data_IF_923812789061
#
_entry.id   IF_923812789061
#
_cell.length_a   1.000
_cell.length_b   1.000
_cell.length_c   1.000
_cell.angle_alpha   90.00
_cell.angle_beta   90.00
_cell.angle_gamma   90.00
#
_symmetry.space_group_name_H-M   'P 1'
#
loop_
_entity.id
_entity.type
_entity.pdbx_description
1 polymer ?
#
# COMPACT_ATOMS: atom_id res chain seq x y z
N UNK A 1 1.66 3.08 -13.40
CA UNK A 1 1.27 2.68 -12.12
C UNK A 1 -0.36 2.26 -12.26
N UNK A 2 -0.75 0.99 -12.34
CA UNK A 2 -1.84 1.11 -12.68
C UNK A 2 -3.06 0.68 -11.25
N UNK A 3 -3.72 0.93 -11.05
CA UNK A 3 -4.55 1.14 -9.59
C UNK A 3 -5.87 0.28 -9.98
N UNK A 4 -5.91 -1.04 -9.14
CA UNK A 4 -7.31 -1.64 -9.39
C UNK A 4 -7.68 -1.22 -7.85
N UNK A 5 -9.05 -0.64 -8.18
CA UNK A 5 -9.98 -0.35 -7.29
C UNK A 5 -10.81 -1.69 -7.16
N UNK A 6 -10.81 -2.51 -5.87
CA UNK A 6 -12.21 -3.49 -5.65
C UNK A 6 -12.79 -2.88 -4.74
N UNK A 7 -13.90 -2.67 -4.81
CA UNK A 7 -14.78 -2.49 -3.25
C UNK A 7 -15.53 -3.25 -3.19
N UNK A 8 -15.72 -3.52 -2.02
CA UNK A 8 -16.98 -4.42 -1.31
C UNK A 8 -17.97 -3.76 -0.36
N UNK A 9 -18.99 -3.97 -0.79
CA UNK A 9 -20.44 -3.76 -0.07
C UNK A 9 -19.95 -3.76 1.34
N UNK A 10 -20.47 -2.76 2.34
CA UNK A 10 -20.98 -3.12 3.26
C UNK A 10 -22.07 -4.69 3.58
N UNK A 11 -20.92 -5.57 4.42
CA UNK A 11 -21.62 -7.00 5.01
C UNK A 11 -22.27 -7.04 6.06
N UNK A 12 -23.39 -7.08 6.56
CA UNK A 12 -23.68 -7.28 8.05
C UNK A 12 -23.40 -9.25 8.06
N UNK A 13 -23.05 -9.16 9.31
CA UNK A 13 -22.72 -10.55 9.91
C UNK A 13 -23.96 -11.42 9.85
N UNK A 14 -23.56 -12.55 9.96
CA UNK A 14 -24.82 -13.94 9.30
C UNK A 14 -24.54 -14.76 10.70
N UNK A 15 -25.31 -15.64 11.05
CA UNK A 15 -25.30 -16.45 12.10
C UNK A 15 -25.36 -16.71 13.65
N UNK A 16 -24.22 -16.84 14.03
CA UNK A 16 -23.69 -16.72 15.42
C UNK A 16 -23.33 -15.08 16.06
N UNK A 17 -22.14 -14.67 15.27
CA UNK A 17 -22.04 -13.26 14.76
C UNK A 17 -22.87 -12.19 15.08
N UNK A 18 -23.80 -12.52 14.09
CA UNK A 18 -25.72 -11.77 14.23
C UNK A 18 -25.84 -11.74 15.90
N UNK A 19 -26.49 -12.66 16.03
CA UNK A 19 -26.66 -13.03 17.57
C UNK A 19 -26.38 -12.03 18.64
N UNK A 20 -24.53 -12.23 18.18
CA UNK A 20 -23.85 -11.64 19.64
C UNK A 20 -24.05 -10.11 19.16
N UNK A 21 -24.40 -9.72 18.17
CA UNK A 21 -24.07 -7.94 17.67
C UNK A 21 -25.39 -7.66 17.58
N UNK A 22 -26.82 -8.59 18.49
CA UNK A 22 -27.88 -7.89 19.38
C UNK A 22 -27.59 -7.90 19.78
N UNK A 23 -27.29 -8.74 21.23
CA UNK A 23 -27.00 -9.33 22.35
C UNK A 23 -26.54 -7.72 22.69
N UNK A 24 -25.03 -7.17 22.10
CA UNK A 24 -24.76 -5.94 22.30
C UNK A 24 -25.43 -4.40 22.07
N UNK A 25 -26.16 -4.88 21.11
CA UNK A 25 -27.28 -3.43 20.82
C UNK A 25 -28.68 -3.61 21.63
N UNK A 26 -28.69 -4.36 22.05
CA UNK A 26 -30.07 -4.23 23.10
C UNK A 26 -29.29 -4.14 24.49
N UNK A 27 -27.92 -3.99 24.76
CA UNK A 27 -27.26 -3.76 26.31
C UNK A 27 -27.41 -2.36 26.68
N UNK A 28 -27.90 -1.81 25.25
CA UNK A 28 -27.79 0.15 25.50
C UNK A 28 -28.42 0.66 24.80
N UNK A 29 -29.52 1.48 25.15
CA UNK A 29 -30.67 2.39 24.14
C UNK A 29 -30.07 3.34 22.76
N UNK A 30 -28.28 4.02 23.31
CA UNK A 30 -28.25 4.77 22.09
C UNK A 30 -26.72 4.36 21.20
N UNK A 31 -26.43 2.76 21.19
CA UNK A 31 -25.64 2.54 20.46
C UNK A 31 -26.10 1.87 19.59
N UNK A 32 -25.05 2.12 17.65
CA UNK A 32 -26.14 1.61 16.87
C UNK A 32 -24.71 1.00 16.11
N UNK A 33 -25.28 -0.20 15.60
CA UNK A 33 -24.14 -1.00 14.14
C UNK A 33 -24.48 0.12 12.84
N UNK A 34 -23.22 0.25 12.11
CA UNK A 34 -22.63 0.87 11.07
C UNK A 34 -21.40 0.06 10.16
N UNK A 35 -22.26 -1.17 9.51
CA UNK A 35 -21.19 -1.66 8.89
C UNK A 35 -20.17 -0.68 7.84
N UNK A 36 -19.15 -0.88 7.56
CA UNK A 36 -18.55 -0.06 6.66
C UNK A 36 -18.39 -1.10 5.23
N UNK A 37 -18.22 0.19 4.07
CA UNK A 37 -17.68 -0.86 2.86
C UNK A 37 -15.94 -0.58 3.16
N UNK A 38 -15.73 -1.87 2.70
CA UNK A 38 -14.20 -1.81 2.58
C UNK A 38 -13.68 -1.68 1.25
N UNK A 39 -12.18 -0.82 0.87
CA UNK A 39 -11.89 -0.58 -0.87
C UNK A 39 -10.58 -1.42 -0.62
N UNK A 40 -10.30 -2.00 -1.82
CA UNK A 40 -8.91 -2.43 -2.01
C UNK A 40 -8.08 -1.81 -2.83
N UNK A 41 -7.13 -1.36 -2.73
CA UNK A 41 -6.59 -1.27 -3.66
C UNK A 41 -4.82 -1.72 -4.07
N UNK A 42 -5.67 -2.98 -5.40
CA UNK A 42 -4.46 -3.43 -6.52
C UNK A 42 -3.50 -2.83 -7.00
N UNK A 43 -2.28 -2.28 -6.67
CA UNK A 43 -1.20 -1.83 -7.39
C UNK A 43 -0.56 -2.76 -7.64
N UNK A 44 -0.50 -2.60 -9.34
CA UNK A 44 0.44 -3.87 -9.93
C UNK A 44 1.42 -2.59 -10.48
N UNK A 45 2.73 -3.23 -9.61
CA UNK A 45 4.14 -3.16 -9.61
C UNK A 45 5.33 -3.23 -10.47
N UNK A 46 4.94 -4.32 -11.31
CA UNK A 46 5.49 -5.20 -12.36
C UNK A 46 6.09 -4.83 -12.93
N UNK A 47 5.52 -3.34 -13.23
CA UNK A 47 6.93 -1.98 -14.44
C UNK A 47 7.10 -1.37 -13.80
N UNK A 48 7.42 -1.40 -11.91
CA UNK A 48 7.97 -0.18 -11.58
C UNK A 48 9.23 -0.40 -10.82
N UNK A 49 10.05 0.63 -10.79
CA UNK A 49 11.40 0.33 -10.60
C UNK A 49 11.31 0.43 -9.09
N UNK A 50 12.61 0.05 -8.46
CA UNK A 50 12.22 -0.38 -6.64
C UNK A 50 12.31 1.46 -5.95
N UNK A 51 12.91 1.82 -6.49
CA UNK A 51 12.96 3.51 -5.99
C UNK A 51 11.61 4.63 -6.46
N UNK A 52 10.66 3.86 -7.50
CA UNK A 52 9.43 4.70 -7.91
C UNK A 52 8.26 3.85 -6.91
N UNK A 53 8.75 2.53 -6.49
CA UNK A 53 7.47 2.17 -5.63
C UNK A 53 8.15 2.42 -3.81
N UNK A 54 9.10 3.05 -3.40
CA UNK A 54 9.53 3.91 -2.38
C UNK A 54 9.05 4.95 -2.32
N UNK A 55 7.99 5.39 -3.67
CA UNK A 55 7.21 6.76 -3.70
C UNK A 55 8.34 8.36 -4.34
N UNK A 56 9.55 8.12 -4.74
CA UNK A 56 10.08 8.67 -5.22
C UNK A 56 9.33 8.99 -6.82
N UNK A 57 9.88 10.80 -7.21
CA UNK A 57 9.38 11.10 -8.52
C UNK A 57 10.93 10.97 -9.15
N UNK A 58 11.80 10.94 -9.13
CA UNK A 58 12.93 11.25 -9.35
C UNK A 58 13.70 10.44 -8.88
N UNK A 59 15.07 9.84 -9.43
CA UNK A 59 16.35 8.60 -9.28
C UNK A 59 16.99 9.50 -8.44
N UNK A 60 17.35 10.65 -8.73
CA UNK A 60 18.08 11.45 -7.79
C UNK A 60 18.11 11.77 -6.48
N UNK A 61 16.42 11.69 -6.09
CA UNK A 61 16.21 12.11 -5.20
C UNK A 61 16.27 10.76 -4.26
N UNK A 62 15.73 9.36 -4.63
CA UNK A 62 16.20 8.88 -3.84
C UNK A 62 17.47 8.15 -3.51
N UNK A 63 18.93 8.43 -4.75
CA UNK A 63 19.84 8.26 -3.92
C UNK A 63 20.37 9.49 -3.19
N UNK A 64 20.06 10.34 -3.13
CA UNK A 64 20.33 11.48 -1.88
C UNK A 64 19.92 11.16 -0.34
N UNK A 65 18.23 10.51 -1.12
CA UNK A 65 17.80 9.91 0.26
C UNK A 65 18.59 8.87 0.62
N UNK A 66 19.13 8.02 -0.10
CA UNK A 66 19.85 6.58 0.65
C UNK A 66 21.28 6.82 1.17
N UNK A 67 22.17 8.40 0.59
CA UNK A 67 23.21 8.38 1.22
C UNK A 67 23.29 9.30 2.37
N UNK A 68 22.28 10.29 2.34
CA UNK A 68 22.08 11.12 3.88
C UNK A 68 21.64 9.94 4.98
N UNK A 69 21.16 8.98 4.72
CA UNK A 69 20.29 7.90 5.81
C UNK A 69 21.46 6.74 5.80
N UNK A 70 22.61 6.82 5.42
CA UNK A 70 23.54 5.57 5.62
C UNK A 70 23.17 4.39 4.75
N UNK A 71 21.82 4.23 4.03
CA UNK A 71 21.44 3.29 3.09
C UNK A 71 22.26 3.06 2.01
N UNK A 72 23.83 3.58 1.70
CA UNK A 72 24.52 3.38 0.39
C UNK A 72 24.72 2.18 0.12
N UNK A 73 24.91 0.77 0.94
CA UNK A 73 24.96 -0.25 1.10
C UNK A 73 23.86 -1.06 0.19
N UNK A 74 22.99 -0.38 0.39
CA UNK A 74 21.81 -1.18 -0.86
C UNK A 74 21.58 -0.37 -2.46
N UNK A 75 22.52 0.73 -2.41
CA UNK A 75 22.96 1.56 -3.45
C UNK A 75 23.88 0.97 -4.14
N UNK A 76 25.08 0.12 -3.39
CA UNK A 76 26.39 -0.18 -4.08
C UNK A 76 26.40 -0.76 -5.33
N UNK A 77 25.35 -1.85 -5.53
CA UNK A 77 25.18 -2.86 -6.73
C UNK A 77 24.80 -1.74 -7.84
N UNK A 78 24.48 -0.52 -7.70
CA UNK A 78 24.18 0.18 -9.15
C UNK A 78 25.21 0.97 -9.36
N UNK A 79 26.32 1.52 -8.90
CA UNK A 79 27.36 1.81 -9.29
C UNK A 79 28.18 0.77 -10.53
N UNK A 80 27.52 -0.27 -10.76
CA UNK A 80 28.37 -1.01 -11.76
C UNK A 80 26.89 -0.98 -12.88
N UNK A 81 25.83 -0.25 -12.44
CA UNK A 81 24.73 -0.77 -13.69
C UNK A 81 24.57 0.85 -14.11
N UNK A 82 25.67 2.36 -13.55
CA UNK A 82 25.57 3.16 -14.28
C UNK A 82 27.14 3.08 -14.44
N UNK A 83 27.64 2.30 -14.76
CA UNK A 83 28.82 2.15 -16.41
C UNK A 83 28.52 2.44 -17.38
N UNK A 84 28.63 3.86 -17.94
CA UNK A 84 27.79 4.12 -19.38
C UNK A 84 27.70 3.39 -20.77
N UNK A 85 26.38 2.43 -20.34
CA UNK A 85 26.60 2.12 -21.93
C UNK A 85 25.15 1.87 -22.53
N UNK A 86 24.19 2.01 -21.28
CA UNK A 86 22.75 1.78 -21.90
C UNK A 86 21.57 2.42 -21.20
N UNK A 87 21.86 3.82 -20.80
CA UNK A 87 21.08 4.63 -20.49
C UNK A 87 20.50 5.77 -21.81
N UNK A 88 20.66 5.39 -22.65
CA UNK A 88 20.76 6.25 -23.87
C UNK A 88 19.81 5.83 -24.78
N UNK A 89 18.65 5.38 -24.59
CA UNK A 89 17.63 5.17 -26.18
C UNK A 89 16.67 4.81 -25.33
#
# INVERSE_FOLDING_TARGET
MVTTIKEYPAVVPTGLEFELLQDVLSSTDDVYYKPRCRREYIIDSSHLKKWQIAGFEHYADYIGYCQTWGLSQHTQDFDILFDDKENNE
#
